data_IF_929859639922
#
_entry.id   IF_929859639922
#
_cell.length_a   1.000
_cell.length_b   1.000
_cell.length_c   1.000
_cell.angle_alpha   90.00
_cell.angle_beta   90.00
_cell.angle_gamma   90.00
#
_symmetry.space_group_name_H-M   'P 1'
#
loop_
_entity.id
_entity.type
_entity.pdbx_description
1 polymer ?
#
# COMPACT_ATOMS: atom_id res chain seq x y z
N UNK A 1 -7.61 2.24 -12.10
CA UNK A 1 -8.12 2.33 -11.46
C UNK A 1 -8.41 0.52 -11.11
N UNK A 2 -8.40 0.51 -9.52
CA UNK A 2 -8.19 -0.42 -9.24
C UNK A 2 -9.85 -1.42 -9.45
N UNK A 3 -9.65 -2.64 -10.02
CA UNK A 3 -10.96 -3.38 -10.63
C UNK A 3 -11.54 -3.96 -9.61
N UNK A 4 -11.31 -4.63 -8.33
CA UNK A 4 -11.72 -5.33 -7.12
C UNK A 4 -11.43 -4.90 -5.91
N UNK A 5 -11.58 -3.82 -5.35
CA UNK A 5 -10.84 -3.11 -4.25
C UNK A 5 -11.05 -3.86 -2.63
N UNK A 6 -12.34 -4.90 -2.81
CA UNK A 6 -12.68 -5.69 -1.31
C UNK A 6 -11.85 -6.88 -1.78
N UNK A 7 -11.06 -7.49 -3.06
CA UNK A 7 -10.30 -8.58 -3.07
C UNK A 7 -8.76 -8.05 -2.52
N UNK A 8 -8.46 -7.03 -2.75
CA UNK A 8 -7.17 -5.89 -2.77
C UNK A 8 -7.20 -6.06 -1.17
N UNK A 9 -8.08 -5.43 -0.81
CA UNK A 9 -8.67 -5.25 0.66
C UNK A 9 -8.26 -6.47 1.45
N UNK A 10 -8.83 -7.55 1.01
CA UNK A 10 -8.45 -8.63 1.64
C UNK A 10 -7.40 -9.52 1.73
N UNK A 11 -6.91 -9.36 0.37
CA UNK A 11 -5.15 -9.94 0.52
C UNK A 11 -4.31 -8.79 1.32
N UNK A 12 -4.22 -7.69 0.89
CA UNK A 12 -3.71 -6.78 2.32
C UNK A 12 -3.87 -6.94 3.39
N UNK A 13 -4.70 -7.49 4.54
CA UNK A 13 -4.90 -7.36 5.31
C UNK A 13 -4.75 -9.14 5.87
N UNK A 14 -5.25 -10.04 5.08
CA UNK A 14 -5.39 -11.23 5.63
C UNK A 14 -4.33 -12.00 5.23
N UNK A 15 -3.04 -11.66 3.72
CA UNK A 15 -2.21 -12.11 3.51
C UNK A 15 -0.65 -11.20 4.02
N UNK A 16 -0.62 -10.42 4.22
CA UNK A 16 -0.05 -9.39 4.25
C UNK A 16 -0.04 -8.72 5.69
N UNK A 17 -0.79 -8.84 6.48
CA UNK A 17 -0.93 -8.16 7.71
C UNK A 17 -1.02 -7.24 8.16
N UNK A 18 -1.39 -6.23 7.25
CA UNK A 18 -2.74 -5.37 7.14
C UNK A 18 -3.73 -5.24 7.81
N UNK A 19 -3.72 -3.67 8.87
CA UNK A 19 -5.29 -4.04 9.76
C UNK A 19 -6.23 -3.63 8.23
N UNK A 20 -6.99 -3.38 8.50
CA UNK A 20 -8.50 -3.18 7.45
C UNK A 20 -8.14 -1.50 7.27
N UNK A 21 -7.96 -0.80 8.90
CA UNK A 21 -7.97 0.76 8.31
C UNK A 21 -6.82 1.44 7.47
N UNK A 22 -5.56 0.32 8.03
CA UNK A 22 -4.45 0.48 7.17
C UNK A 22 -4.70 0.37 6.01
N UNK A 23 -5.02 -0.90 5.43
CA UNK A 23 -5.27 -1.10 3.75
C UNK A 23 -6.22 -0.05 3.25
N UNK A 24 -7.23 0.10 3.63
CA UNK A 24 -8.03 1.13 3.36
C UNK A 24 -7.55 2.61 3.23
N UNK A 25 -7.07 2.83 3.81
CA UNK A 25 -5.94 4.42 3.66
C UNK A 25 -4.83 4.32 2.91
N UNK A 26 -4.15 3.33 2.20
CA UNK A 26 -3.60 3.14 1.14
C UNK A 26 -4.18 3.05 0.30
N UNK A 27 -5.59 2.44 -0.17
CA UNK A 27 -5.92 2.38 -1.30
C UNK A 27 -6.14 3.82 -1.59
N UNK A 28 -7.15 4.24 -0.21
CA UNK A 28 -7.30 6.31 -0.79
C UNK A 28 -6.43 6.78 -1.23
N UNK A 29 -5.09 6.06 -0.65
CA UNK A 29 -4.34 7.01 -1.32
C UNK A 29 -3.84 7.43 -2.75
N UNK A 30 -4.06 5.86 -2.89
CA UNK A 30 -3.71 5.52 -4.41
C UNK A 30 -5.06 6.36 -5.39
N UNK A 31 -6.09 6.23 -4.75
CA UNK A 31 -7.04 6.28 -5.91
C UNK A 31 -7.44 8.05 -5.83
N UNK A 32 -7.33 8.57 -4.33
CA UNK A 32 -6.93 10.25 -4.57
C UNK A 32 -6.31 10.47 -4.66
N UNK A 33 -4.74 10.18 -4.40
CA UNK A 33 -3.51 10.83 -5.02
C UNK A 33 -2.92 11.23 -3.46
N UNK A 34 -3.54 11.51 -2.32
CA UNK A 34 -3.10 12.33 -1.36
C UNK A 34 -3.88 12.02 0.10
N UNK A 35 -3.24 11.73 0.94
CA UNK A 35 -3.99 12.10 2.45
C UNK A 35 -3.14 13.01 3.09
N UNK A 36 -4.20 13.20 3.97
CA UNK A 36 -4.01 14.70 4.72
C UNK A 36 -3.01 14.47 6.13
N UNK A 37 -2.34 14.92 6.53
CA UNK A 37 -1.65 15.02 7.20
C UNK A 37 -2.07 15.36 8.61
N UNK A 38 -2.37 14.02 9.69
CA UNK A 38 -3.09 14.01 11.09
C UNK A 38 -4.18 13.24 10.78
N UNK A 39 -4.60 13.00 9.35
CA UNK A 39 -5.78 11.36 9.04
C UNK A 39 -4.73 10.37 10.15
N UNK A 40 -5.06 9.70 10.94
CA UNK A 40 -4.95 8.60 11.71
C UNK A 40 -4.52 7.46 11.44
N UNK A 41 -5.25 6.82 10.15
CA UNK A 41 -4.90 5.75 9.35
C UNK A 41 -3.24 6.06 8.73
N UNK A 42 -3.06 7.19 8.61
CA UNK A 42 -1.84 7.27 8.01
C UNK A 42 -0.26 6.84 8.40
N UNK A 43 -0.33 7.64 9.90
CA UNK A 43 0.81 6.95 10.42
C UNK A 43 1.64 5.58 10.73
N UNK A 44 0.57 4.56 10.54
CA UNK A 44 1.00 3.25 10.86
C UNK A 44 2.12 2.62 9.18
N UNK A 45 0.72 3.55 7.96
CA UNK A 45 1.59 3.41 7.16
C UNK A 45 3.23 4.18 6.94
N UNK A 46 2.73 5.31 7.31
CA UNK A 46 4.84 6.20 6.87
C UNK A 46 5.77 4.98 7.66
N UNK A 47 5.32 4.27 8.84
CA UNK A 47 5.94 3.83 9.68
C UNK A 47 6.35 2.33 9.15
N UNK A 48 5.86 1.64 8.03
CA UNK A 48 5.93 0.86 7.00
C UNK A 48 6.52 0.79 6.06
N UNK A 49 6.60 2.10 5.57
CA UNK A 49 7.06 2.93 4.15
C UNK A 49 6.25 3.23 3.11
N UNK A 50 4.98 2.63 3.22
CA UNK A 50 3.79 2.84 2.35
C UNK A 50 3.54 4.56 1.99
N UNK A 51 3.67 4.92 2.64
CA UNK A 51 3.63 6.73 2.10
C UNK A 51 5.06 7.30 2.94
N UNK A 52 4.63 8.40 2.22
CA UNK A 52 5.97 9.56 2.65
C UNK A 52 5.10 11.38 2.81
N UNK A 53 5.61 11.73 3.38
CA UNK A 53 5.23 12.76 3.68
C UNK A 53 5.56 14.15 2.10
N UNK A 54 4.59 14.96 1.47
CA UNK A 54 5.22 15.50 0.53
C UNK A 54 6.15 16.71 0.93
N UNK A 55 6.53 17.50 0.31
CA UNK A 55 7.40 18.48 -0.02
C UNK A 55 7.16 20.04 0.72
N UNK A 56 5.36 20.07 0.74
CA UNK A 56 5.12 21.22 1.53
C UNK A 56 4.34 20.62 3.14
N UNK A 57 4.91 19.19 3.28
CA UNK A 57 4.51 18.32 4.70
C UNK A 57 2.65 18.92 4.94
N UNK A 58 1.85 18.76 4.07
CA UNK A 58 0.43 19.48 4.31
C UNK A 58 -0.14 18.33 4.13
N UNK A 59 -0.02 17.18 3.28
CA UNK A 59 -0.27 15.95 3.29
C UNK A 59 0.61 14.93 2.76
N UNK A 60 0.18 13.40 2.90
CA UNK A 60 0.62 12.15 2.66
C UNK A 60 0.73 11.60 1.24
N UNK A 61 1.84 11.20 0.32
CA UNK A 61 2.08 10.80 -0.60
C UNK A 61 1.63 8.81 -0.94
N UNK A 62 1.13 8.80 -1.20
CA UNK A 62 1.23 6.93 -1.42
C UNK A 62 2.54 6.44 -2.68
N UNK A 63 3.77 5.95 -1.40
CA UNK A 63 4.19 5.34 -2.12
C UNK A 63 4.21 4.55 -3.31
N UNK A 64 4.87 4.06 -4.17
CA UNK A 64 4.69 3.33 -5.71
C UNK A 64 4.46 1.71 -5.23
N UNK A 65 3.43 1.35 -5.46
CA UNK A 65 2.98 0.14 -5.23
C UNK A 65 4.39 -1.29 -5.24
N UNK A 66 5.28 -1.08 -5.75
CA UNK A 66 6.37 -2.04 -5.82
C UNK A 66 7.10 -1.74 -4.65
N UNK A 67 7.58 -0.38 -4.33
CA UNK A 67 8.10 -0.18 -3.30
C UNK A 67 7.45 -0.39 -2.34
N UNK A 68 6.24 0.11 -1.70
CA UNK A 68 5.42 -0.24 -0.62
C UNK A 68 5.35 -1.28 -0.41
N UNK A 69 4.93 -2.18 -1.20
CA UNK A 69 4.69 -3.66 -0.77
C UNK A 69 5.90 -4.26 -0.87
N UNK A 70 7.05 -3.78 -1.12
CA UNK A 70 8.59 -4.56 -0.55
C UNK A 70 8.90 -3.99 0.37
N UNK A 71 8.38 -2.60 1.25
CA UNK A 71 8.51 -2.26 2.62
C UNK A 71 8.02 -2.76 3.27
N UNK A 72 6.77 -3.49 3.06
CA UNK A 72 5.57 -4.42 4.11
C UNK A 72 6.54 -5.61 4.09
N UNK A 73 6.90 -6.34 3.18
CA UNK A 73 7.96 -7.31 3.31
C UNK A 73 8.61 -7.48 4.41
N UNK A 74 9.79 -6.64 4.26
CA UNK A 74 10.46 -5.75 5.01
C UNK A 74 10.38 -6.06 6.72
N UNK A 75 9.33 -5.53 6.80
CA UNK A 75 8.69 -5.51 8.21
C UNK A 75 7.72 -6.97 8.97
N UNK A 76 8.01 -8.08 7.82
CA UNK A 76 7.21 -9.08 8.14
C UNK A 76 8.36 -9.84 9.02
N UNK A 77 8.15 -10.69 10.52
CA UNK A 77 8.77 -11.14 11.00
C UNK A 77 9.65 -12.57 10.71
N UNK A 78 9.03 -13.71 9.60
CA UNK A 78 9.57 -15.08 9.36
C UNK A 78 9.93 -14.73 7.62
N UNK A 79 10.97 -15.04 7.05
CA UNK A 79 10.91 -14.18 5.61
C UNK A 79 11.57 -15.94 4.57
N UNK A 80 11.41 -16.91 5.40
CA UNK A 80 12.40 -17.90 5.04
C UNK A 80 11.30 -19.40 4.90
N UNK A 81 10.13 -18.83 5.21
CA UNK A 81 9.41 -19.75 5.49
C UNK A 81 8.46 -20.10 3.81
N UNK A 82 8.25 -21.36 3.33
CA UNK A 82 7.45 -21.96 2.52
C UNK A 82 6.19 -21.12 2.33
N UNK A 83 5.76 -20.50 3.47
CA UNK A 83 4.06 -19.71 2.96
C UNK A 83 5.05 -18.08 2.45
N UNK A 84 5.71 -17.86 3.33
CA UNK A 84 6.57 -16.26 2.76
C UNK A 84 6.80 -16.04 1.24
N UNK A 85 6.99 -17.22 0.40
CA UNK A 85 7.19 -17.51 -0.90
C UNK A 85 5.73 -17.71 -1.63
N UNK A 86 4.83 -18.37 -1.07
CA UNK A 86 3.64 -18.22 -1.72
C UNK A 86 2.71 -16.06 -1.24
N UNK A 87 2.99 -16.02 -0.68
CA UNK A 87 2.87 -14.76 -0.22
C UNK A 87 3.59 -13.83 -1.14
N UNK A 88 4.71 -13.96 -1.72
CA UNK A 88 5.33 -12.77 -2.40
C UNK A 88 5.14 -12.72 -3.52
N UNK A 89 5.02 -14.31 -3.91
CA UNK A 89 4.31 -14.28 -5.34
C UNK A 89 2.59 -13.28 -5.38
N UNK A 90 1.95 -13.79 -4.53
CA UNK A 90 0.80 -13.42 -4.16
C UNK A 90 0.34 -11.42 -4.26
N UNK A 91 1.91 -10.94 -3.69
CA UNK A 91 2.55 -9.88 -3.35
C UNK A 91 2.97 -9.06 -4.58
N UNK A 92 3.57 -9.90 -5.47
CA UNK A 92 3.59 -9.44 -6.90
C UNK A 92 3.10 -9.28 -7.94
N UNK A 93 1.72 -9.84 -8.19
CA UNK A 93 0.26 -10.20 -8.50
C UNK A 93 -0.20 -8.72 -8.13
N UNK A 94 -0.42 -8.27 -6.60
CA UNK A 94 -0.97 -7.63 -6.04
C UNK A 94 -0.52 -6.36 -6.76
N UNK A 95 0.73 -5.84 -6.35
CA UNK A 95 1.65 -5.12 -7.03
C UNK A 95 1.01 -4.56 -8.45
N UNK A 96 0.99 -5.72 -9.36
CA UNK A 96 0.52 -5.37 -10.83
C UNK A 96 -0.62 -4.54 -10.44
N UNK A 97 -1.88 -5.10 -9.78
CA UNK A 97 -2.62 -4.13 -9.49
C UNK A 97 -2.92 -3.29 -9.32
N UNK A 98 -1.73 -2.81 -8.49
CA UNK A 98 -2.20 -1.59 -7.67
C UNK A 98 -1.21 -0.41 -8.61
N UNK A 99 -0.13 -0.67 -9.33
CA UNK A 99 0.69 0.14 -10.21
C UNK A 99 -0.62 0.73 -11.03
N UNK A 100 -1.64 0.25 -12.18
CA UNK A 100 -2.23 1.83 -12.53
C UNK A 100 -2.88 2.50 -12.15
N UNK A 101 -3.13 2.43 -10.63
CA UNK A 101 -4.17 3.32 -9.73
C UNK A 101 -3.21 4.25 -9.98
N UNK A 102 -2.03 3.51 -8.74
CA UNK A 102 -0.46 4.98 -8.84
C UNK A 102 -0.40 5.78 -10.11
N UNK A 103 -0.18 5.13 -11.03
CA UNK A 103 -0.21 5.68 -12.62
C UNK A 103 -1.19 7.19 -13.23
N UNK A 104 -2.17 6.32 -12.91
CA UNK A 104 -3.55 6.95 -13.44
C UNK A 104 -3.64 8.42 -13.09
N UNK A 105 -3.10 8.36 -11.05
CA UNK A 105 -3.60 9.75 -10.56
C UNK A 105 -2.09 10.36 -10.70
N UNK A 106 -1.18 9.57 -11.17
CA UNK A 106 0.23 11.06 -11.29
C UNK A 106 0.02 11.01 -12.83
N UNK A 107 -0.12 10.41 -13.74
CA UNK A 107 -0.59 10.64 -15.15
C UNK A 107 -1.31 12.15 -15.34
N UNK A 108 -2.39 12.72 -14.49
CA UNK A 108 -3.19 13.86 -13.98
C UNK A 108 -2.32 15.11 -13.57
N UNK A 109 -1.49 14.92 -13.30
CA UNK A 109 -0.64 16.09 -12.46
C UNK A 109 0.21 16.61 -13.49
#
# INVERSE_FOLDING_TARGET
MIRDESSVLQRLTLELGLSQGEAETYIRALREGSIRVGDRGALPLLARGMLIRAADEKVYLPVHPRLAISNLFRSLPDRTSAPMKAKRRMADKLTLELIPAYEARRGRE
#
